data_IF_597091496023
#
_entry.id   IF_597091496023
#
_cell.length_a   1.000
_cell.length_b   1.000
_cell.length_c   1.000
_cell.angle_alpha   90.00
_cell.angle_beta   90.00
_cell.angle_gamma   90.00
#
_symmetry.space_group_name_H-M   'P 1'
#
loop_
_entity.id
_entity.type
_entity.pdbx_description
1 polymer ?
#
# COMPACT_ATOMS: atom_id res chain seq x y z
N UNK A 1 1.94 32.99 -34.30
CA UNK A 1 1.25 31.42 -34.20
C UNK A 1 1.55 30.70 -34.50
N UNK A 2 2.49 30.38 -34.85
CA UNK A 2 3.19 28.70 -35.11
C UNK A 2 4.28 28.31 -33.68
N UNK A 3 4.85 29.16 -33.25
CA UNK A 3 5.60 29.18 -32.04
C UNK A 3 4.79 28.62 -30.72
N UNK A 4 3.85 29.91 -30.86
CA UNK A 4 2.76 29.82 -29.55
C UNK A 4 1.33 28.04 -29.52
N UNK A 5 1.30 27.63 -30.76
CA UNK A 5 1.00 26.43 -31.44
C UNK A 5 1.55 25.63 -30.40
N UNK A 6 2.94 25.32 -30.74
CA UNK A 6 3.95 24.65 -30.86
C UNK A 6 3.95 24.74 -29.22
N UNK A 7 4.35 25.41 -28.15
CA UNK A 7 4.64 25.99 -26.80
C UNK A 7 3.49 25.62 -25.91
N UNK A 8 1.91 25.28 -26.69
CA UNK A 8 1.20 24.84 -26.33
C UNK A 8 0.80 23.53 -26.15
N UNK A 9 1.41 22.72 -27.65
CA UNK A 9 1.45 21.64 -27.88
C UNK A 9 2.50 21.08 -26.86
N UNK A 10 3.51 21.43 -26.54
CA UNK A 10 4.52 20.93 -25.51
C UNK A 10 3.98 20.49 -23.97
N UNK A 11 3.29 21.99 -23.53
CA UNK A 11 2.77 21.78 -22.42
C UNK A 11 1.82 20.52 -22.68
N UNK A 12 0.91 20.50 -23.13
CA UNK A 12 -0.26 19.28 -23.22
C UNK A 12 0.85 18.14 -23.22
N UNK A 13 1.80 18.05 -23.89
CA UNK A 13 2.28 16.50 -23.82
C UNK A 13 3.17 16.50 -22.59
N UNK A 14 3.80 17.45 -21.71
CA UNK A 14 4.15 17.55 -20.53
C UNK A 14 3.50 17.08 -19.11
N UNK A 15 1.98 17.71 -19.52
CA UNK A 15 0.63 17.53 -18.39
C UNK A 15 0.42 16.05 -18.62
N UNK A 16 0.53 15.23 -20.38
CA UNK A 16 -0.21 14.13 -19.85
C UNK A 16 0.88 13.31 -19.26
N UNK A 17 2.08 13.33 -19.75
CA UNK A 17 3.39 12.10 -19.47
C UNK A 17 3.15 12.30 -18.03
N UNK A 18 3.09 13.60 -17.40
CA UNK A 18 3.02 13.70 -15.64
C UNK A 18 2.13 13.19 -15.61
N UNK A 19 0.66 13.32 -15.42
CA UNK A 19 -0.16 12.54 -15.11
C UNK A 19 -0.50 10.95 -15.28
N UNK A 20 -0.08 10.84 -16.41
CA UNK A 20 0.16 8.68 -16.98
C UNK A 20 1.49 8.54 -15.80
N UNK A 21 2.19 9.39 -15.58
CA UNK A 21 3.40 8.24 -14.45
C UNK A 21 2.86 8.61 -12.91
N UNK A 22 1.98 9.78 -12.76
CA UNK A 22 1.29 10.22 -11.12
C UNK A 22 0.35 9.62 -11.00
N UNK A 23 -0.89 8.76 -11.76
CA UNK A 23 -1.54 7.98 -11.68
C UNK A 23 -1.05 6.61 -11.95
N UNK A 24 -0.26 5.89 -12.15
CA UNK A 24 0.29 4.83 -12.20
C UNK A 24 0.58 3.94 -10.80
N UNK A 25 -0.60 2.91 -10.80
CA UNK A 25 -0.11 1.91 -9.73
C UNK A 25 0.02 0.37 -9.90
N UNK A 26 0.79 -0.31 -8.74
CA UNK A 26 0.48 -1.49 -8.82
C UNK A 26 -0.64 -2.37 -8.41
N UNK A 27 -0.84 -3.26 -8.52
CA UNK A 27 -2.17 -4.35 -7.83
C UNK A 27 -1.34 -5.72 -7.74
N UNK A 28 -1.58 -5.85 -6.47
CA UNK A 28 -0.97 -7.09 -6.08
C UNK A 28 -2.43 -7.87 -5.09
N UNK A 29 -2.33 -8.76 -5.83
CA UNK A 29 -3.57 -9.96 -5.32
C UNK A 29 -2.52 -11.47 -4.85
N UNK A 30 -3.50 -11.63 -3.52
CA UNK A 30 -3.52 -12.82 -3.00
C UNK A 30 -4.69 -13.81 -3.54
N UNK A 31 -4.86 -14.59 -2.56
CA UNK A 31 -5.61 -15.78 -3.08
C UNK A 31 -7.08 -15.43 -2.25
N UNK A 32 -7.79 -15.90 -2.57
CA UNK A 32 -9.33 -15.44 -1.93
C UNK A 32 -9.90 -14.00 -1.81
N UNK A 33 -9.50 -13.35 -3.14
CA UNK A 33 -9.84 -11.86 -3.14
C UNK A 33 -9.60 -11.10 -2.47
N UNK A 34 -8.38 -11.50 -1.62
CA UNK A 34 -7.45 -10.54 -1.15
C UNK A 34 -6.56 -9.41 -2.35
N UNK A 35 -6.94 -8.22 -2.38
CA UNK A 35 -6.33 -7.50 -3.06
C UNK A 35 -5.86 -6.07 -2.81
N UNK A 36 -4.51 -5.58 -2.96
CA UNK A 36 -4.53 -4.10 -2.39
C UNK A 36 -3.65 -3.45 -3.92
N UNK A 37 -4.36 -2.44 -3.64
CA UNK A 37 -3.36 -1.06 -4.41
C UNK A 37 -2.17 0.33 -3.88
N UNK A 38 -1.06 -0.48 -4.54
CA UNK A 38 0.13 0.62 -4.19
C UNK A 38 0.25 1.52 -5.55
N UNK A 39 0.04 2.87 -4.75
CA UNK A 39 -0.32 4.00 -5.62
C UNK A 39 1.22 5.07 -5.38
N UNK A 40 1.95 4.94 -6.11
CA UNK A 40 3.22 5.82 -5.92
C UNK A 40 2.87 7.13 -6.29
N UNK A 41 2.89 8.58 -5.75
CA UNK A 41 2.77 9.71 -6.02
C UNK A 41 4.13 10.02 -6.60
N UNK A 42 4.05 11.34 -7.49
CA UNK A 42 4.80 12.31 -7.58
C UNK A 42 5.13 12.91 -5.95
N UNK A 43 6.53 13.32 -5.99
CA UNK A 43 6.98 13.49 -4.99
C UNK A 43 6.77 13.02 -3.71
N UNK A 44 7.03 11.32 -3.67
CA UNK A 44 7.48 10.65 -2.94
C UNK A 44 6.25 10.29 -1.70
N UNK A 45 5.33 10.53 -2.20
CA UNK A 45 3.87 9.98 -1.09
C UNK A 45 3.51 8.49 -2.06
N UNK A 46 3.36 7.57 -0.71
CA UNK A 46 2.79 6.58 -1.63
C UNK A 46 1.23 6.02 -0.55
N UNK A 47 0.28 5.50 -1.70
CA UNK A 47 -1.30 5.57 -1.28
C UNK A 47 -0.98 3.75 -0.78
N UNK A 48 -1.47 2.84 -0.06
CA UNK A 48 -2.14 1.43 0.30
C UNK A 48 -3.01 1.60 0.44
N UNK A 49 -3.88 0.62 -0.52
CA UNK A 49 -5.11 0.56 -0.31
C UNK A 49 -5.62 -0.75 -0.70
N UNK A 50 -6.60 -1.09 1.10
CA UNK A 50 -6.78 -3.02 0.79
C UNK A 50 -7.83 -3.25 0.16
N UNK A 51 -7.96 -2.84 -1.44
CA UNK A 51 -9.56 -3.33 -2.39
C UNK A 51 -8.22 -2.57 -3.69
N UNK A 52 -9.27 -2.81 -4.88
CA UNK A 52 -8.36 -2.00 -6.07
C UNK A 52 -9.15 -0.78 -6.28
N UNK A 53 -8.35 -0.04 -6.66
CA UNK A 53 -8.57 1.16 -6.50
C UNK A 53 -8.20 2.22 -8.01
N UNK A 54 -9.24 2.68 -8.87
CA UNK A 54 -8.98 3.56 -10.15
C UNK A 54 -9.82 5.20 -9.34
N UNK A 55 -9.99 5.44 -8.97
CA UNK A 55 -10.11 6.95 -8.31
C UNK A 55 -9.01 7.64 -8.23
N UNK A 56 -9.58 9.03 -9.34
CA UNK A 56 -8.13 9.88 -9.44
C UNK A 56 -7.81 10.78 -8.48
N UNK A 57 -8.00 11.06 -7.63
CA UNK A 57 -7.89 11.02 -5.90
C UNK A 57 -7.79 10.37 -4.92
N UNK A 58 -6.82 10.50 -4.34
CA UNK A 58 -6.83 9.77 -3.12
C UNK A 58 -8.09 9.21 -2.70
N UNK A 59 -8.19 8.09 -1.74
CA UNK A 59 -9.29 7.65 -1.16
C UNK A 59 -9.54 8.63 0.28
N UNK A 60 -10.72 8.66 -0.10
CA UNK A 60 -10.95 9.44 1.66
C UNK A 60 -10.84 8.87 3.12
N UNK A 61 -11.00 7.66 2.92
CA UNK A 61 -10.72 6.61 4.35
C UNK A 61 -10.35 5.47 3.75
N UNK A 62 -9.87 4.30 4.57
CA UNK A 62 -9.37 2.86 4.46
C UNK A 62 -8.38 3.09 3.65
N UNK A 63 -6.75 3.78 3.75
CA UNK A 63 -5.61 3.47 3.29
C UNK A 63 -4.70 3.83 4.34
N UNK A 64 -3.87 3.77 3.80
CA UNK A 64 -2.37 3.37 4.73
C UNK A 64 -1.70 4.97 3.53
N UNK A 65 -1.05 6.02 4.21
CA UNK A 65 -0.29 6.54 3.45
C UNK A 65 1.02 6.91 4.19
N UNK A 66 2.31 6.69 3.45
CA UNK A 66 3.39 6.22 3.15
C UNK A 66 4.42 6.98 2.37
N UNK A 67 5.68 6.85 2.29
CA UNK A 67 6.63 7.36 1.50
C UNK A 67 7.11 6.13 0.32
N UNK A 68 7.35 6.70 -1.23
CA UNK A 68 7.90 5.54 -1.70
C UNK A 68 8.85 4.80 -1.66
N UNK A 69 9.61 5.20 -0.58
CA UNK A 69 11.03 4.03 0.16
C UNK A 69 10.68 3.06 0.65
N UNK A 70 9.49 3.26 1.53
CA UNK A 70 9.00 2.62 2.82
C UNK A 70 8.56 1.02 2.18
N UNK A 71 8.55 0.12 3.59
CA UNK A 71 7.92 -0.96 3.63
C UNK A 71 7.07 -0.95 4.06
N UNK A 72 5.92 -2.44 3.91
CA UNK A 72 4.77 -2.57 4.84
C UNK A 72 4.76 -4.27 5.00
N UNK A 73 3.82 -4.61 5.85
CA UNK A 73 3.41 -6.11 5.74
C UNK A 73 1.76 -5.88 6.40
N UNK A 74 1.30 -6.57 5.46
CA UNK A 74 -0.87 -6.78 5.73
C UNK A 74 -0.95 -8.03 6.28
N UNK A 75 -1.46 -8.42 7.47
CA UNK A 75 -2.22 -9.63 7.79
C UNK A 75 -3.43 -9.97 7.55
N UNK A 76 -4.06 -10.53 7.03
CA UNK A 76 -5.72 -10.67 6.90
C UNK A 76 -5.67 -11.70 8.63
N UNK A 77 -6.53 -11.49 9.18
CA UNK A 77 -6.96 -12.01 10.32
C UNK A 77 -8.54 -12.10 10.63
N UNK A 78 -8.91 -12.80 10.85
CA UNK A 78 -10.57 -12.54 11.25
C UNK A 78 -11.51 -11.40 10.67
N UNK A 79 -11.19 -10.93 9.49
CA UNK A 79 -12.17 -10.21 8.91
C UNK A 79 -11.69 -9.33 9.09
N UNK A 80 -10.76 -8.99 10.08
CA UNK A 80 -9.63 -7.37 9.59
C UNK A 80 -8.28 -7.77 9.02
N UNK A 81 -7.84 -6.50 8.31
CA UNK A 81 -6.24 -6.28 7.89
C UNK A 81 -5.78 -4.98 8.85
N UNK A 82 -4.61 -6.24 9.18
CA UNK A 82 -3.54 -5.65 10.10
C UNK A 82 -2.65 -4.83 9.62
N UNK A 83 -2.38 -4.14 9.56
CA UNK A 83 -1.18 -3.18 9.20
C UNK A 83 0.50 -3.31 9.65
N UNK A 84 1.51 -3.64 9.43
CA UNK A 84 2.44 -3.51 10.16
C UNK A 84 3.02 -2.78 9.47
N UNK A 85 3.60 -1.34 9.63
CA UNK A 85 3.77 0.02 9.11
C UNK A 85 4.84 0.76 9.69
N UNK A 86 5.63 1.33 8.99
CA UNK A 86 7.23 2.38 9.51
C UNK A 86 6.58 3.13 9.95
N UNK A 87 7.28 4.12 11.11
CA UNK A 87 6.96 5.34 11.89
C UNK A 87 6.41 6.38 11.36
N UNK A 88 6.90 6.41 10.15
CA UNK A 88 6.57 7.55 9.13
C UNK A 88 5.07 7.62 8.11
N UNK A 89 4.83 6.30 9.02
CA UNK A 89 3.49 5.75 8.24
C UNK A 89 2.30 6.00 8.64
N UNK A 90 1.01 5.93 8.23
CA UNK A 90 -0.07 6.78 8.95
C UNK A 90 -1.16 5.86 8.13
N UNK A 91 -2.27 5.26 8.89
CA UNK A 91 -3.32 4.80 8.83
C UNK A 91 -4.57 5.99 8.69
N UNK A 92 -5.30 6.36 7.61
CA UNK A 92 -6.45 6.75 7.55
C UNK A 92 -7.35 6.14 7.84
N UNK A 93 -8.08 5.75 8.45
CA UNK A 93 -9.65 5.28 9.30
C UNK A 93 -10.50 6.06 9.70
N UNK A 94 -11.12 6.71 8.86
CA UNK A 94 -12.72 7.31 9.56
C UNK A 94 -13.75 6.71 10.33
N UNK A 95 -14.36 5.90 9.43
CA UNK A 95 -15.29 5.23 10.01
C UNK A 95 -15.46 3.41 9.01
N UNK A 96 -15.99 2.59 9.61
CA UNK A 96 -16.55 1.21 9.10
C UNK A 96 -15.39 0.60 7.67
N UNK A 97 -14.18 0.36 8.86
CA UNK A 97 -13.07 -0.09 8.03
C UNK A 97 -12.28 -0.68 8.52
N UNK A 98 -12.06 -2.13 8.20
CA UNK A 98 -11.39 -3.35 8.75
C UNK A 98 -9.75 -3.21 9.16
N UNK A 99 -9.14 -1.89 8.42
CA UNK A 99 -7.78 -1.51 8.94
C UNK A 99 -7.11 -1.19 10.09
N UNK A 100 -6.46 -1.75 10.76
CA UNK A 100 -5.87 -1.55 12.11
C UNK A 100 -4.13 -1.64 12.23
N UNK A 101 -3.96 -0.57 12.79
CA UNK A 101 -2.30 -0.61 12.37
C UNK A 101 -1.64 -1.67 13.67
N UNK A 102 -1.01 -2.05 13.52
CA UNK A 102 -0.74 -3.51 14.10
C UNK A 102 -0.02 -2.95 15.63
N UNK A 103 0.36 -2.04 15.18
CA UNK A 103 1.49 -1.83 16.72
C UNK A 103 -0.06 -0.73 17.83
N UNK A 104 -1.19 -0.68 17.62
CA UNK A 104 -2.13 0.04 18.70
C UNK A 104 -2.74 -1.23 19.47
N UNK A 105 -2.05 -2.31 19.18
CA UNK A 105 -2.46 -3.68 19.68
C UNK A 105 -1.24 -4.77 19.66
N UNK A 106 0.00 -4.17 20.02
CA UNK A 106 1.25 -5.03 19.84
C UNK A 106 1.10 -6.35 20.40
N UNK A 107 0.77 -6.27 21.71
CA UNK A 107 0.70 -7.79 22.20
C UNK A 107 -0.24 -8.65 21.49
N UNK A 108 -1.01 -8.31 21.27
CA UNK A 108 -1.93 -9.21 20.83
C UNK A 108 -1.88 -9.68 19.89
N UNK A 109 -1.31 -8.77 18.75
CA UNK A 109 -0.97 -8.33 17.24
C UNK A 109 0.77 -9.59 17.23
N UNK A 110 1.97 -9.82 18.27
CA UNK A 110 2.58 -10.47 18.85
C UNK A 110 2.25 -11.90 18.47
N UNK A 111 1.02 -12.52 19.44
CA UNK A 111 0.87 -13.92 19.30
C UNK A 111 0.53 -14.24 18.23
N UNK A 112 0.49 -13.27 17.12
CA UNK A 112 0.25 -13.94 15.56
C UNK A 112 1.62 -14.41 14.95
N UNK A 113 2.62 -14.34 15.46
CA UNK A 113 3.67 -14.92 14.82
C UNK A 113 4.31 -16.03 15.78
N UNK A 114 4.78 -16.84 15.41
CA UNK A 114 5.24 -17.99 16.39
C UNK A 114 6.91 -17.65 15.96
N UNK A 115 7.10 -17.59 17.10
CA UNK A 115 8.61 -18.04 17.51
C UNK A 115 9.08 -19.76 17.40
N UNK A 116 10.22 -19.77 16.61
CA UNK A 116 10.56 -20.73 16.78
C UNK A 116 11.61 -21.12 17.42
N UNK A 117 12.45 -21.94 17.99
CA UNK A 117 13.53 -22.35 18.58
C UNK A 117 14.83 -22.05 18.04
N UNK A 118 14.48 -21.60 16.49
CA UNK A 118 16.03 -20.86 16.24
C UNK A 118 15.79 -19.21 16.17
N UNK A 119 15.11 -18.85 17.01
CA UNK A 119 15.25 -17.09 16.67
C UNK A 119 14.65 -16.48 15.64
N UNK A 120 14.00 -17.20 13.99
CA UNK A 120 13.39 -16.71 13.14
C UNK A 120 12.35 -16.82 13.07
N UNK A 121 11.30 -15.29 12.92
CA UNK A 121 9.78 -15.22 12.32
C UNK A 121 9.41 -16.17 11.84
N UNK A 122 8.06 -16.94 12.27
CA UNK A 122 7.74 -17.78 11.74
C UNK A 122 5.89 -17.46 11.60
N UNK A 123 5.49 -16.76 10.95
CA UNK A 123 3.70 -16.40 11.02
C UNK A 123 3.08 -17.87 11.12
N UNK A 124 2.47 -17.34 12.03
CA UNK A 124 1.20 -18.56 11.76
C UNK A 124 0.63 -19.14 10.32
N UNK A 125 0.37 -20.74 10.31
CA UNK A 125 0.45 -21.15 8.93
C UNK A 125 -1.14 -20.40 8.79
N UNK A 126 -1.66 -20.12 9.15
CA UNK A 126 -3.66 -19.93 8.49
C UNK A 126 -3.76 -18.86 8.61
N UNK A 127 -2.91 -17.87 8.47
CA UNK A 127 -2.42 -16.04 7.87
C UNK A 127 -2.08 -15.95 6.56
N UNK A 128 -2.83 -15.54 5.90
CA UNK A 128 -2.38 -14.47 4.75
C UNK A 128 -1.67 -13.34 5.21
N UNK A 129 -0.13 -13.26 4.99
CA UNK A 129 0.10 -12.03 4.25
C UNK A 129 0.67 -11.52 2.80
N UNK A 130 1.11 -10.65 2.98
CA UNK A 130 1.59 -9.70 2.15
C UNK A 130 2.87 -8.44 2.66
N UNK A 131 3.81 -8.40 1.98
CA UNK A 131 5.07 -7.84 2.48
C UNK A 131 5.23 -6.88 1.09
N UNK A 132 5.26 -5.87 1.04
CA UNK A 132 5.72 -5.04 0.31
C UNK A 132 6.96 -4.05 0.18
N UNK A 133 7.90 -4.34 -0.34
CA UNK A 133 8.46 -3.21 -0.09
C UNK A 133 8.58 -2.17 -1.14
N UNK A 134 8.37 -1.01 -1.17
CA UNK A 134 7.96 0.03 -2.13
C UNK A 134 8.86 0.48 -2.91
N UNK A 135 9.85 0.59 -2.77
CA UNK A 135 11.00 1.06 -3.69
C UNK A 135 11.02 0.59 -4.92
N UNK A 136 10.89 -0.54 -5.16
CA UNK A 136 11.18 -1.70 -5.96
C UNK A 136 10.49 -2.44 -6.30
N UNK A 137 9.08 -2.47 -5.94
CA UNK A 137 8.03 -2.74 -6.23
C UNK A 137 8.35 -4.59 -5.65
N UNK A 138 9.05 -5.21 -4.99
CA UNK A 138 8.93 -6.26 -4.83
C UNK A 138 7.81 -6.80 -3.49
N UNK A 139 7.54 -8.18 -3.30
CA UNK A 139 6.87 -8.68 -3.02
C UNK A 139 7.01 -10.18 -2.21
N UNK A 140 6.80 -10.22 -0.68
CA UNK A 140 6.56 -11.42 0.05
C UNK A 140 5.44 -11.77 0.23
N UNK A 141 4.89 -12.82 0.22
CA UNK A 141 3.28 -13.58 0.57
C UNK A 141 3.94 -14.98 0.77
N UNK A 142 2.46 -15.21 2.04
CA UNK A 142 2.57 -16.86 1.92
C UNK A 142 0.51 -17.08 1.33
N UNK A 143 0.99 -18.34 1.48
CA UNK A 143 -0.24 -18.83 0.36
C UNK A 143 -1.39 -19.45 1.48
#
# INVERSE_FOLDING_TARGET
MKIIKLLSFLVIILGVTYLTIDQNRSFYKLEEGKEITVWKRIGGKCYVIPYRYYGISKPLNCYIETRNTESFTLLWYRGKLIADIDTESKIVNKKDCNLENYNDNKIKNDSLFLWNDRGRFKLRSDLNYLSVYILDGSVYYNK
#
